data_IF_025174537642
#
_entry.id   IF_025174537642
#
_cell.length_a   1.000
_cell.length_b   1.000
_cell.length_c   1.000
_cell.angle_alpha   90.00
_cell.angle_beta   90.00
_cell.angle_gamma   90.00
#
_symmetry.space_group_name_H-M   'P 1'
#
loop_
_entity.id
_entity.type
_entity.pdbx_description
1 polymer ?
#
# COMPACT_ATOMS: atom_id res chain seq x y z
N UNK A 1 -61.22 -29.43 39.95
CA UNK A 1 -59.92 -28.62 40.32
C UNK A 1 -60.00 -27.27 40.29
N UNK A 2 -59.73 -26.84 40.87
CA UNK A 2 -59.94 -24.82 40.89
C UNK A 2 -58.18 -24.31 40.34
N UNK A 3 -57.70 -23.92 39.79
CA UNK A 3 -56.02 -23.33 39.03
C UNK A 3 -56.31 -22.45 40.59
N UNK A 4 -55.59 -22.24 41.44
CA UNK A 4 -55.21 -20.64 41.80
C UNK A 4 -54.84 -19.79 41.36
N UNK A 5 -56.15 -18.81 41.00
CA UNK A 5 -55.50 -17.38 40.65
C UNK A 5 -54.69 -16.45 41.82
N UNK A 6 -53.63 -16.17 41.66
CA UNK A 6 -52.77 -15.00 42.73
C UNK A 6 -53.42 -14.58 43.47
N UNK A 7 -53.75 -13.96 44.57
CA UNK A 7 -53.72 -13.24 45.30
C UNK A 7 -53.58 -12.13 45.63
N UNK A 8 -52.62 -11.47 44.61
CA UNK A 8 -51.31 -10.19 45.17
C UNK A 8 -51.42 -9.48 44.56
N UNK A 9 -52.62 -9.09 44.13
CA UNK A 9 -52.54 -7.41 43.16
C UNK A 9 -53.98 -6.68 43.87
N UNK A 10 -54.16 -6.13 45.20
CA UNK A 10 -54.92 -5.15 45.92
C UNK A 10 -54.69 -4.49 47.00
N UNK A 11 -52.27 -3.81 46.76
CA UNK A 11 -52.20 -2.70 47.41
C UNK A 11 -52.38 -1.97 46.07
N UNK A 12 -52.58 -0.56 46.86
CA UNK A 12 -52.75 0.27 45.60
C UNK A 12 -51.18 0.90 45.49
N UNK A 13 -50.57 0.51 46.75
CA UNK A 13 -48.55 0.51 46.00
C UNK A 13 -48.28 -0.22 44.61
N UNK A 14 -48.96 -1.72 44.30
CA UNK A 14 -49.04 -2.42 43.31
C UNK A 14 -49.54 -1.72 42.22
N UNK A 15 -50.74 -0.81 42.34
CA UNK A 15 -51.61 -0.54 41.56
C UNK A 15 -50.71 0.91 40.70
N UNK A 16 -50.33 1.45 41.88
CA UNK A 16 -49.60 2.66 41.18
C UNK A 16 -47.87 2.30 40.50
N UNK A 17 -47.18 0.88 41.24
CA UNK A 17 -46.06 0.67 40.45
C UNK A 17 -46.46 0.07 38.90
N UNK A 18 -47.51 -0.81 38.92
CA UNK A 18 -47.85 -1.41 37.40
C UNK A 18 -48.64 0.08 36.39
N UNK A 19 -48.95 0.58 36.67
CA UNK A 19 -50.26 1.89 36.02
C UNK A 19 -49.50 2.96 35.25
N UNK A 20 -48.48 3.39 36.42
CA UNK A 20 -47.74 4.42 36.51
C UNK A 20 -46.38 4.73 36.18
N UNK A 21 -45.05 3.39 37.56
CA UNK A 21 -43.82 3.15 37.28
C UNK A 21 -43.40 2.82 35.95
N UNK A 22 -44.07 1.32 36.23
CA UNK A 22 -43.68 0.34 34.73
C UNK A 22 -43.74 0.85 33.35
N UNK A 23 -45.13 1.68 32.99
CA UNK A 23 -45.28 2.46 31.62
C UNK A 23 -43.78 3.72 31.59
N UNK A 24 -43.75 4.14 32.48
CA UNK A 24 -43.02 5.53 32.50
C UNK A 24 -41.87 5.04 32.56
N UNK A 25 -40.36 4.01 33.35
CA UNK A 25 -39.91 2.96 33.10
C UNK A 25 -39.56 2.42 31.21
N UNK A 26 -40.92 1.79 30.77
CA UNK A 26 -40.22 1.39 29.32
C UNK A 26 -40.24 1.97 28.69
N UNK A 27 -40.72 3.62 29.07
CA UNK A 27 -40.99 4.82 28.34
C UNK A 27 -39.62 5.10 28.16
N UNK A 28 -38.96 5.73 29.33
CA UNK A 28 -37.55 5.88 29.54
C UNK A 28 -36.20 5.07 29.15
N UNK A 29 -36.70 3.62 28.71
CA UNK A 29 -35.66 2.58 28.56
C UNK A 29 -35.87 2.97 27.10
N UNK A 30 -36.90 2.86 26.08
CA UNK A 30 -36.85 2.72 24.55
C UNK A 30 -36.18 3.90 23.87
N UNK A 31 -36.31 5.21 25.25
CA UNK A 31 -35.91 6.42 24.65
C UNK A 31 -34.18 6.22 24.52
N UNK A 32 -33.60 6.08 25.98
CA UNK A 32 -32.27 5.64 26.19
C UNK A 32 -31.73 4.45 25.63
N UNK A 33 -31.92 3.29 25.18
CA UNK A 33 -32.04 2.50 24.19
C UNK A 33 -32.10 2.98 22.58
N UNK A 34 -32.93 3.37 22.54
CA UNK A 34 -32.88 4.63 21.15
C UNK A 34 -31.30 5.80 20.68
N UNK A 35 -31.18 6.21 21.56
CA UNK A 35 -30.67 7.33 21.80
C UNK A 35 -29.26 6.84 21.83
N UNK A 36 -28.65 5.79 22.52
CA UNK A 36 -27.45 5.01 22.25
C UNK A 36 -27.09 4.25 21.05
N UNK A 37 -28.17 3.75 20.82
CA UNK A 37 -28.09 2.73 19.35
C UNK A 37 -27.76 4.13 18.23
N UNK A 38 -28.50 5.49 17.97
CA UNK A 38 -28.28 6.16 16.93
C UNK A 38 -26.88 6.88 17.40
N UNK A 39 -26.40 7.07 18.32
CA UNK A 39 -24.82 7.47 18.46
C UNK A 39 -24.00 6.49 18.74
N UNK A 40 -24.16 5.11 18.73
CA UNK A 40 -23.29 4.14 18.22
C UNK A 40 -23.12 4.17 16.74
N UNK A 41 -24.09 4.39 16.42
CA UNK A 41 -23.85 4.45 14.35
C UNK A 41 -23.27 5.43 14.53
N UNK A 42 -23.71 6.68 14.29
CA UNK A 42 -22.83 7.91 14.30
C UNK A 42 -21.77 7.72 14.11
N UNK A 43 -20.96 7.55 15.45
CA UNK A 43 -19.73 7.12 15.62
C UNK A 43 -19.00 6.31 14.91
N UNK A 44 -19.52 5.53 14.56
CA UNK A 44 -18.92 3.83 13.34
C UNK A 44 -19.04 4.70 12.39
N UNK A 45 -20.01 5.56 12.01
CA UNK A 45 -19.91 6.08 10.48
C UNK A 45 -18.38 7.05 10.45
N UNK A 46 -18.61 8.15 11.38
CA UNK A 46 -17.78 9.13 11.71
C UNK A 46 -16.32 8.27 11.39
N UNK A 47 -15.85 7.12 12.04
CA UNK A 47 -14.81 6.25 12.23
C UNK A 47 -14.54 5.84 10.27
N UNK A 48 -15.37 5.28 9.88
CA UNK A 48 -15.57 4.83 8.02
C UNK A 48 -14.96 5.65 8.04
N UNK A 49 -15.22 7.12 7.45
CA UNK A 49 -15.33 8.01 6.91
C UNK A 49 -13.72 8.13 7.13
N UNK A 50 -13.08 8.59 8.44
CA UNK A 50 -11.85 9.01 8.38
C UNK A 50 -10.83 7.70 8.14
N UNK A 51 -11.07 6.61 8.38
CA UNK A 51 -10.33 5.58 7.84
C UNK A 51 -10.39 5.23 6.22
N UNK A 52 -11.61 5.35 5.84
CA UNK A 52 -11.62 5.37 3.81
C UNK A 52 -10.61 6.49 3.79
N UNK A 53 -11.03 7.92 4.10
CA UNK A 53 -9.77 8.95 4.07
C UNK A 53 -8.46 8.73 4.08
N UNK A 54 -8.06 8.21 5.29
CA UNK A 54 -6.72 7.79 5.90
C UNK A 54 -6.35 6.70 4.26
N UNK A 55 -6.88 5.92 4.25
CA UNK A 55 -6.44 5.30 3.29
C UNK A 55 -6.59 5.37 1.74
N UNK A 56 -7.12 6.04 1.45
CA UNK A 56 -7.17 6.78 0.13
C UNK A 56 -6.47 8.20 0.10
N UNK A 57 -5.67 9.07 0.99
CA UNK A 57 -4.29 9.96 1.36
C UNK A 57 -3.06 9.32 1.04
N UNK A 58 -2.98 7.83 1.77
CA UNK A 58 -1.72 6.88 1.85
C UNK A 58 -1.70 6.53 0.88
N UNK A 59 -2.52 5.90 -0.51
CA UNK A 59 -2.70 5.67 -1.81
C UNK A 59 -2.38 6.86 -2.78
N UNK A 60 -3.09 7.67 -2.50
CA UNK A 60 -2.56 9.21 -3.65
C UNK A 60 -0.77 9.17 -3.03
N UNK A 61 -0.31 9.32 -1.92
CA UNK A 61 1.09 9.42 -1.33
C UNK A 61 1.47 8.55 -2.36
N UNK A 62 1.46 7.43 -2.11
CA UNK A 62 2.21 6.07 -2.97
C UNK A 62 2.26 5.85 -4.14
N UNK A 63 1.06 6.49 -5.35
CA UNK A 63 1.04 6.68 -6.67
C UNK A 63 1.86 7.74 -6.61
N UNK A 64 1.97 8.97 -5.87
CA UNK A 64 2.63 10.47 -6.66
C UNK A 64 3.87 9.86 -6.33
N UNK A 65 4.61 8.35 -5.76
CA UNK A 65 5.78 8.49 -5.34
C UNK A 65 6.23 7.32 -6.25
N UNK A 66 5.45 6.47 -6.82
CA UNK A 66 5.49 6.11 -7.81
C UNK A 66 5.39 6.62 -9.32
N UNK A 67 4.38 7.58 -9.51
CA UNK A 67 4.36 8.16 -10.72
C UNK A 67 6.14 9.27 -10.72
N UNK A 68 6.56 9.99 -9.50
CA UNK A 68 7.88 10.11 -9.64
C UNK A 68 8.75 9.54 -9.90
N UNK A 69 9.20 8.52 -9.52
CA UNK A 69 10.09 7.20 -10.45
C UNK A 69 9.68 7.24 -11.48
N UNK A 70 8.66 6.81 -12.22
CA UNK A 70 8.21 6.38 -13.65
C UNK A 70 8.95 8.29 -14.19
N UNK A 71 8.25 9.28 -14.19
CA UNK A 71 8.96 9.77 -14.48
C UNK A 71 10.40 10.38 -14.27
N UNK A 72 11.57 9.64 -13.44
CA UNK A 72 12.78 9.51 -13.24
C UNK A 72 12.99 8.93 -14.36
N UNK A 73 13.07 7.91 -14.67
CA UNK A 73 12.99 6.38 -15.46
C UNK A 73 12.78 7.26 -16.92
N UNK A 74 11.97 8.04 -17.34
CA UNK A 74 11.49 8.49 -18.62
C UNK A 74 12.46 9.28 -18.62
N UNK A 75 12.84 10.50 -17.82
CA UNK A 75 13.80 11.16 -18.18
C UNK A 75 15.23 11.02 -18.38
N UNK A 76 15.52 9.91 -17.96
CA UNK A 76 16.95 9.21 -18.02
C UNK A 76 16.91 8.53 -19.40
N UNK A 77 15.60 7.63 -19.94
CA UNK A 77 15.44 7.37 -21.21
C UNK A 77 15.63 8.67 -22.34
N UNK A 78 14.84 10.21 -22.10
CA UNK A 78 15.13 11.08 -23.23
C UNK A 78 16.80 11.41 -23.45
N UNK A 79 17.26 11.49 -21.93
CA UNK A 79 18.47 11.96 -21.77
C UNK A 79 19.88 10.68 -22.72
N UNK A 80 19.43 9.44 -23.00
CA UNK A 80 19.94 8.53 -23.57
C UNK A 80 19.39 8.90 -24.84
N UNK A 81 18.05 9.09 -25.38
CA UNK A 81 17.74 9.68 -26.67
C UNK A 81 18.86 10.84 -27.43
N UNK A 82 19.26 11.77 -26.62
CA UNK A 82 19.85 12.78 -27.19
C UNK A 82 21.10 12.71 -26.59
N UNK A 83 21.35 12.20 -25.65
CA UNK A 83 22.92 12.16 -25.98
C UNK A 83 24.10 10.84 -25.26
N UNK A 84 23.06 9.79 -26.04
CA UNK A 84 23.82 8.09 -26.15
C UNK A 84 24.29 7.92 -24.71
N UNK A 85 24.70 6.48 -24.30
CA UNK A 85 25.17 5.94 -23.32
C UNK A 85 25.83 7.26 -22.24
N UNK A 86 26.95 8.15 -22.87
CA UNK A 86 28.17 8.69 -21.83
C UNK A 86 26.67 9.67 -21.46
N UNK A 87 26.09 10.37 -21.69
CA UNK A 87 24.94 11.02 -21.24
C UNK A 87 24.27 10.57 -19.79
N UNK A 88 23.89 9.49 -19.98
CA UNK A 88 23.71 8.44 -18.80
C UNK A 88 24.91 8.30 -17.92
N UNK A 89 25.72 7.76 -17.97
CA UNK A 89 26.75 8.12 -17.20
C UNK A 89 27.14 9.29 -16.37
N UNK A 90 27.19 10.01 -17.19
CA UNK A 90 27.80 11.92 -16.41
C UNK A 90 26.26 11.95 -15.24
N UNK A 91 24.99 11.46 -15.63
CA UNK A 91 24.34 11.76 -15.00
C UNK A 91 24.10 10.68 -13.67
N UNK A 92 24.47 9.19 -14.16
CA UNK A 92 24.55 8.53 -12.50
C UNK A 92 25.89 8.95 -11.44
N UNK A 93 26.70 9.26 -12.82
CA UNK A 93 28.18 9.87 -11.88
C UNK A 93 27.75 11.02 -10.99
N UNK A 94 26.88 12.33 -11.09
CA UNK A 94 26.92 13.19 -10.39
C UNK A 94 26.29 13.03 -9.46
N UNK A 95 26.30 13.74 -8.15
CA UNK A 95 25.88 13.65 -6.92
C UNK A 95 24.51 14.40 -6.94
N UNK A 96 23.63 13.08 -7.51
CA UNK A 96 22.05 13.54 -7.62
C UNK A 96 20.77 12.56 -6.69
N UNK A 97 20.10 13.21 -6.75
CA UNK A 97 18.73 12.39 -5.99
C UNK A 97 18.42 10.91 -6.88
N UNK A 98 18.91 10.98 -7.64
CA UNK A 98 18.47 9.99 -8.47
C UNK A 98 18.94 8.75 -7.85
N UNK A 99 19.67 8.38 -7.51
CA UNK A 99 20.63 7.28 -6.52
C UNK A 99 19.64 7.18 -5.29
N UNK A 100 18.97 8.02 -4.79
CA UNK A 100 18.13 7.87 -3.42
C UNK A 100 16.80 7.71 -3.73
N UNK A 101 16.18 7.53 -5.27
CA UNK A 101 14.89 7.08 -5.80
C UNK A 101 15.11 5.43 -5.90
N UNK A 102 16.27 4.92 -6.19
CA UNK A 102 15.88 3.36 -6.57
C UNK A 102 16.99 2.65 -5.74
N UNK A 103 16.44 1.28 -4.77
CA UNK A 103 17.56 0.90 -3.83
C UNK A 103 18.26 -0.04 -4.43
N UNK A 104 18.00 -0.60 -5.50
CA UNK A 104 18.99 -1.24 -6.33
C UNK A 104 19.84 -0.42 -7.63
N UNK A 105 19.93 0.93 -7.33
CA UNK A 105 19.99 1.80 -8.29
C UNK A 105 19.36 1.54 -9.61
N UNK A 106 20.22 2.14 -10.56
CA UNK A 106 19.92 2.12 -12.27
C UNK A 106 20.65 1.45 -13.06
N UNK A 107 20.38 1.21 -14.46
CA UNK A 107 21.00 0.31 -15.27
C UNK A 107 20.70 0.87 -16.52
N UNK A 108 21.76 0.57 -17.40
CA UNK A 108 21.55 1.09 -19.02
C UNK A 108 21.57 -1.10 -19.71
N UNK A 109 20.64 -1.14 -20.31
CA UNK A 109 20.80 -2.29 -20.58
C UNK A 109 20.70 -2.35 -22.40
N UNK A 110 21.10 -3.18 -23.20
CA UNK A 110 21.03 -3.39 -24.51
C UNK A 110 19.85 -3.82 -24.74
N UNK A 111 19.31 -4.26 -26.10
CA UNK A 111 18.10 -5.26 -26.18
C UNK A 111 18.10 -6.42 -26.07
N UNK A 112 19.47 -7.07 -26.14
CA UNK A 112 19.57 -8.71 -26.05
C UNK A 112 19.95 -8.77 -24.22
N UNK A 113 19.66 -7.87 -23.26
CA UNK A 113 19.34 -7.17 -22.34
C UNK A 113 20.79 -7.70 -21.66
N UNK A 114 21.39 -7.07 -22.23
CA UNK A 114 23.14 -7.28 -21.58
C UNK A 114 23.13 -5.92 -21.12
N UNK A 115 24.02 -5.84 -19.47
CA UNK A 115 24.11 -4.58 -18.66
C UNK A 115 25.05 -4.40 -19.51
N UNK A 116 25.17 -3.05 -20.04
CA UNK A 116 25.69 -2.03 -20.15
C UNK A 116 26.79 -0.94 -19.61
N UNK A 117 26.06 -0.33 -18.48
CA UNK A 117 26.47 0.23 -17.99
C UNK A 117 24.97 -0.16 -16.44
N UNK A 118 25.72 0.12 -15.28
CA UNK A 118 25.10 0.04 -14.21
C UNK A 118 25.73 1.16 -13.27
N UNK A 119 24.40 1.29 -11.79
CA UNK A 119 25.12 1.68 -10.63
C UNK A 119 25.89 0.77 -10.12
N UNK A 120 26.61 1.06 -8.91
CA UNK A 120 27.25 -0.26 -7.56
C UNK A 120 26.30 -1.47 -7.50
N UNK A 121 25.26 -1.87 -7.94
CA UNK A 121 24.97 -3.36 -7.89
C UNK A 121 25.07 -4.36 -9.11
N UNK A 122 26.01 -4.49 -9.80
CA UNK A 122 26.34 -4.82 -10.94
C UNK A 122 25.82 -6.79 -10.94
N UNK A 123 26.25 -7.29 -9.90
CA UNK A 123 25.51 -8.24 -9.27
C UNK A 123 23.86 -8.45 -9.06
N UNK A 124 23.38 -7.84 -8.61
CA UNK A 124 21.76 -8.23 -8.50
C UNK A 124 21.21 -7.71 -9.96
N UNK A 125 21.84 -6.89 -11.16
CA UNK A 125 21.32 -6.52 -12.41
C UNK A 125 22.07 -7.68 -13.47
N UNK A 126 22.97 -8.29 -13.23
CA UNK A 126 23.03 -9.29 -13.81
C UNK A 126 22.26 -10.38 -13.42
N UNK A 127 21.72 -10.61 -12.33
CA UNK A 127 20.94 -11.91 -11.61
C UNK A 127 19.68 -11.65 -12.54
N UNK A 128 18.95 -10.43 -12.25
CA UNK A 128 17.68 -10.14 -13.20
C UNK A 128 17.56 -10.04 -14.74
N UNK A 129 18.57 -9.39 -14.98
CA UNK A 129 18.59 -9.67 -16.81
C UNK A 129 18.71 -11.05 -17.17
N UNK A 130 19.95 -11.78 -16.50
CA UNK A 130 19.57 -13.58 -16.93
C UNK A 130 19.27 -14.37 -16.44
N UNK A 131 18.87 -14.06 -15.25
CA UNK A 131 18.10 -15.51 -14.29
C UNK A 131 16.77 -15.16 -14.18
N UNK A 132 16.16 -14.24 -14.47
CA UNK A 132 14.41 -13.55 -14.67
C UNK A 132 14.12 -13.09 -15.68
N UNK A 133 13.89 -14.13 -17.34
CA UNK A 133 13.74 -13.71 -18.28
C UNK A 133 12.13 -13.76 -18.27
N UNK A 134 11.07 -14.10 -17.36
CA UNK A 134 9.97 -13.54 -17.28
C UNK A 134 9.45 -12.34 -16.73
N UNK A 135 10.27 -12.00 -16.65
CA UNK A 135 10.43 -10.91 -15.71
C UNK A 135 9.65 -9.51 -17.10
N UNK A 136 8.67 -8.73 -16.62
CA UNK A 136 8.39 -7.91 -17.78
C UNK A 136 8.95 -6.61 -17.65
N UNK A 137 9.80 -6.03 -18.23
CA UNK A 137 10.54 -5.10 -19.11
C UNK A 137 10.01 -4.20 -19.94
N UNK A 138 10.06 -3.07 -20.38
CA UNK A 138 10.01 -1.92 -21.40
C UNK A 138 10.83 -2.61 -22.68
N UNK A 139 9.91 -2.96 -23.46
CA UNK A 139 10.17 -2.79 -24.99
C UNK A 139 10.38 -1.46 -26.12
N UNK A 140 10.44 -2.08 -27.20
CA UNK A 140 10.45 -0.98 -28.71
C UNK A 140 8.98 -1.00 -28.69
N UNK A 141 7.77 -1.20 -27.57
CA UNK A 141 6.50 -1.38 -28.43
C UNK A 141 5.69 -1.01 -27.27
N UNK A 142 6.71 -0.79 -26.32
CA UNK A 142 5.67 0.28 -24.99
C UNK A 142 5.71 1.76 -25.23
N UNK A 143 4.68 2.54 -24.87
CA UNK A 143 5.15 3.78 -25.25
C UNK A 143 5.19 4.72 -24.30
N UNK A 144 6.22 3.88 -23.53
CA UNK A 144 6.51 4.51 -21.56
C UNK A 144 6.54 3.68 -20.69
N UNK A 145 7.44 4.76 -20.09
CA UNK A 145 7.78 3.43 -18.42
C UNK A 145 6.44 2.47 -18.04
N UNK A 146 7.25 0.61 -17.88
CA UNK A 146 6.94 -0.21 -17.43
C UNK A 146 7.49 -0.80 -15.91
N UNK A 147 6.26 -1.12 -15.22
CA UNK A 147 6.71 -1.98 -14.04
C UNK A 147 6.54 -3.23 -13.90
N UNK A 148 7.38 -3.73 -13.87
CA UNK A 148 7.29 -5.78 -13.58
C UNK A 148 6.53 -6.01 -12.32
N UNK A 149 6.07 -6.94 -12.55
CA UNK A 149 5.53 -7.70 -11.09
C UNK A 149 6.25 -7.68 -9.89
N UNK A 150 6.43 -7.88 -8.93
CA UNK A 150 7.10 -7.96 -7.51
C UNK A 150 7.91 -9.62 -7.62
N UNK A 151 8.95 -9.13 -7.76
CA UNK A 151 10.23 -10.53 -7.61
C UNK A 151 10.63 -10.66 -6.12
N UNK A 152 11.03 -11.58 -5.57
CA UNK A 152 12.33 -11.92 -4.79
C UNK A 152 13.63 -11.81 -4.72
N UNK A 153 14.53 -10.90 -4.72
CA UNK A 153 15.90 -11.12 -4.90
C UNK A 153 16.56 -12.25 -4.36
N UNK A 154 16.96 -13.23 -4.75
CA UNK A 154 17.62 -13.90 -3.87
C UNK A 154 18.69 -14.10 -2.72
N UNK A 155 19.55 -13.02 -3.24
CA UNK A 155 20.43 -12.07 -2.53
C UNK A 155 20.30 -11.19 -1.21
N UNK A 156 19.16 -10.52 -1.15
CA UNK A 156 18.92 -9.69 0.04
C UNK A 156 17.59 -9.88 0.65
N UNK A 157 16.89 -11.40 -0.09
CA UNK A 157 15.62 -11.95 0.35
C UNK A 157 14.91 -10.93 0.25
N UNK A 158 14.76 -9.47 -0.54
CA UNK A 158 13.82 -8.69 -0.09
C UNK A 158 12.93 -8.59 -1.65
N UNK A 159 12.11 -7.99 -1.46
CA UNK A 159 10.69 -7.85 -2.68
C UNK A 159 11.24 -6.61 -3.32
N UNK A 160 11.74 -6.92 -4.92
CA UNK A 160 12.18 -5.92 -5.74
C UNK A 160 11.21 -5.43 -6.88
N UNK A 161 10.39 -4.32 -7.07
CA UNK A 161 9.91 -4.13 -8.36
C UNK A 161 10.94 -3.37 -9.26
N UNK A 162 11.00 -3.31 -10.31
CA UNK A 162 11.73 -2.87 -11.61
C UNK A 162 10.94 -1.54 -12.88
N UNK A 163 11.19 -0.29 -12.57
CA UNK A 163 10.67 0.31 -13.24
C UNK A 163 11.72 0.36 -15.02
N UNK A 164 10.98 0.16 -15.83
CA UNK A 164 12.07 0.26 -17.41
C UNK A 164 11.15 1.48 -18.07
N UNK A 165 12.52 1.78 -18.83
CA UNK A 165 11.71 2.55 -20.36
C UNK A 165 12.65 2.24 -21.42
N UNK A 166 11.87 2.19 -22.58
CA UNK A 166 12.67 1.98 -23.53
C UNK A 166 13.02 3.45 -24.43
N UNK A 167 14.24 3.81 -25.19
CA UNK A 167 15.01 4.30 -25.45
C UNK A 167 15.06 4.00 -26.93
N UNK A 168 14.11 4.49 -28.08
CA UNK A 168 13.73 4.08 -29.44
C UNK A 168 15.21 4.23 -30.35
N UNK A 169 15.67 5.69 -30.27
CA UNK A 169 16.85 6.47 -31.04
C UNK A 169 17.93 5.54 -30.42
N UNK A 170 18.07 5.12 -29.55
CA UNK A 170 19.77 4.72 -29.09
C UNK A 170 19.46 2.89 -29.01
N UNK A 171 18.33 2.61 -29.26
CA UNK A 171 17.73 1.00 -29.54
C UNK A 171 18.06 0.22 -27.69
N UNK A 172 18.34 1.12 -26.94
CA UNK A 172 18.31 0.70 -25.50
C UNK A 172 17.28 1.02 -24.28
N UNK A 173 17.26 0.25 -23.40
CA UNK A 173 16.84 0.08 -22.13
C UNK A 173 17.33 1.06 -20.96
N UNK A 174 16.27 1.86 -19.91
CA UNK A 174 16.87 2.16 -18.79
C UNK A 174 16.42 1.37 -17.84
N UNK A 175 16.54 0.99 -16.79
CA UNK A 175 15.86 0.40 -15.57
C UNK A 175 16.71 0.77 -14.01
N UNK A 176 14.90 0.81 -13.37
CA UNK A 176 15.87 1.46 -11.97
C UNK A 176 15.14 0.22 -11.20
N UNK A 177 15.60 -0.26 -10.12
CA UNK A 177 14.90 -1.29 -9.59
C UNK A 177 14.83 -0.38 -7.45
N UNK A 178 13.43 -1.19 -6.98
CA UNK A 178 12.87 -0.02 -5.94
C UNK A 178 12.53 -1.37 -4.70
N UNK A 179 12.65 -1.31 -3.72
CA UNK A 179 11.68 -1.73 -2.94
C UNK A 179 10.79 -1.23 -2.26
N UNK A 180 9.92 -2.08 -2.78
CA UNK A 180 8.20 -1.84 -2.37
C UNK A 180 7.88 -1.55 -0.58
N UNK A 181 9.00 -2.38 -0.16
CA UNK A 181 9.18 -2.06 1.43
C UNK A 181 9.56 -0.18 1.58
N UNK A 182 10.68 -0.53 1.22
CA UNK A 182 11.58 0.88 1.39
C UNK A 182 10.49 1.90 1.25
N UNK A 183 10.05 1.63 -0.06
CA UNK A 183 8.80 2.80 -0.73
C UNK A 183 7.44 3.34 0.57
N UNK A 184 6.87 2.08 0.89
CA UNK A 184 6.01 2.33 1.91
C UNK A 184 6.48 2.74 2.96
N UNK A 185 7.51 2.41 3.60
CA UNK A 185 8.41 3.07 4.65
C UNK A 185 8.88 4.18 4.61
N UNK A 186 9.16 4.74 3.50
CA UNK A 186 9.85 6.68 3.33
C UNK A 186 7.64 7.16 3.18
N UNK A 187 7.15 6.64 2.71
CA UNK A 187 5.94 7.46 2.49
C UNK A 187 4.60 7.85 3.43
N UNK A 188 4.45 6.23 4.12
CA UNK A 188 3.38 5.59 5.01
C UNK A 188 3.86 6.17 6.93
N UNK A 189 5.57 6.45 6.61
CA UNK A 189 6.00 6.58 7.80
C UNK A 189 5.65 7.90 8.48
N UNK A 190 5.76 8.87 7.23
CA UNK A 190 5.39 10.33 7.42
C UNK A 190 4.42 10.42 7.74
N UNK A 191 3.72 9.43 7.47
CA UNK A 191 1.38 9.84 7.38
C UNK A 191 1.59 8.92 9.18
N UNK A 192 1.91 8.09 9.45
CA UNK A 192 1.49 7.36 10.35
C UNK A 192 2.50 7.27 10.96
N UNK A 193 2.99 7.95 12.26
CA UNK A 193 4.44 7.26 13.25
C UNK A 193 4.17 6.08 14.00
N UNK A 194 5.49 5.41 14.26
CA UNK A 194 5.27 4.25 14.76
C UNK A 194 4.85 4.51 16.27
N UNK A 195 3.73 3.50 17.01
CA UNK A 195 2.61 3.84 18.50
C UNK A 195 1.38 3.99 18.09
N UNK A 196 1.11 4.36 16.79
CA UNK A 196 -0.25 3.99 16.10
C UNK A 196 -1.13 2.63 16.61
N UNK A 197 -2.35 2.82 17.18
CA UNK A 197 -3.21 1.65 16.85
C UNK A 197 -3.54 1.23 15.46
N UNK A 198 -2.70 1.45 14.70
CA UNK A 198 -3.01 1.23 13.12
C UNK A 198 -2.29 0.80 12.23
N UNK A 199 -2.50 -0.77 11.48
CA UNK A 199 -1.77 -1.91 11.42
C UNK A 199 -2.24 -1.43 9.66
N UNK A 200 -1.02 -1.45 9.03
CA UNK A 200 -1.46 -0.80 7.73
C UNK A 200 -0.39 -1.93 6.78
N UNK A 201 -1.02 -2.61 5.66
CA UNK A 201 -0.31 -3.54 4.61
C UNK A 201 -0.46 -2.46 3.21
N UNK A 202 0.49 -3.24 2.51
CA UNK A 202 0.64 -3.32 1.12
C UNK A 202 0.59 -4.11 0.47
N UNK A 203 -0.41 -4.24 -0.70
CA UNK A 203 -0.70 -5.49 -1.53
C UNK A 203 -0.56 -5.42 -2.34
N UNK A 204 0.08 -6.39 -3.40
CA UNK A 204 -0.12 -6.14 -5.26
C UNK A 204 -1.82 -7.00 -5.23
N UNK A 205 -1.95 -6.94 -6.61
CA UNK A 205 -3.26 -7.59 -7.13
C UNK A 205 -3.26 -9.05 -6.63
N UNK A 206 -2.55 -9.65 -6.64
CA UNK A 206 -2.72 -11.06 -6.11
C UNK A 206 -3.28 -11.44 -4.72
N UNK A 207 -3.07 -9.81 -3.80
CA UNK A 207 -3.26 -10.55 -1.89
C UNK A 207 -2.08 -10.58 -1.76
N UNK A 208 -1.04 -10.60 -2.54
CA UNK A 208 0.93 -11.07 -1.42
C UNK A 208 0.99 -9.44 -0.79
N UNK A 209 1.09 -9.89 0.39
CA UNK A 209 1.87 -8.79 1.05
C UNK A 209 3.56 -8.31 0.98
N UNK A 210 3.40 -6.63 0.38
CA UNK A 210 4.23 -6.23 0.42
C UNK A 210 5.05 -5.40 1.32
N UNK A 211 4.18 -4.96 2.05
CA UNK A 211 4.94 -4.33 3.13
C UNK A 211 3.78 -4.73 4.32
N UNK A 212 4.21 -4.35 5.50
CA UNK A 212 3.27 -3.96 6.77
C UNK A 212 4.19 -3.22 8.01
N UNK A 213 3.57 -2.28 8.54
CA UNK A 213 4.56 -1.58 9.58
C UNK A 213 4.82 -2.50 10.87
N UNK A 214 4.50 -3.48 10.88
CA UNK A 214 4.63 -4.30 12.29
C UNK A 214 5.77 -5.07 11.96
N UNK A 215 6.46 -5.38 12.67
CA UNK A 215 7.42 -6.55 12.96
C UNK A 215 7.34 -8.02 13.20
N UNK A 216 5.88 -8.43 12.71
CA UNK A 216 5.77 -9.91 12.68
C UNK A 216 6.14 -10.59 11.45
N UNK A 217 7.23 -11.72 11.07
CA UNK A 217 6.94 -12.51 9.94
C UNK A 217 5.78 -12.94 9.55
N UNK A 218 5.21 -11.94 8.29
CA UNK A 218 4.63 -13.53 7.09
C UNK A 218 4.06 -14.31 7.56
N UNK A 219 2.96 -14.20 7.79
CA UNK A 219 1.54 -15.19 7.79
C UNK A 219 0.40 -14.52 6.53
N UNK A 220 -0.01 -15.21 5.80
CA UNK A 220 -0.95 -14.99 4.63
C UNK A 220 -2.29 -14.85 5.62
N UNK A 221 -2.62 -13.54 5.12
CA UNK A 221 -3.98 -12.94 5.60
C UNK A 221 -5.21 -13.94 5.11
N UNK A 222 -5.73 -14.58 6.37
CA UNK A 222 -7.13 -15.61 6.42
C UNK A 222 -8.14 -14.49 5.55
N UNK A 223 -8.64 -15.69 4.52
CA UNK A 223 -9.18 -15.17 3.25
C UNK A 223 -10.86 -14.08 3.72
N UNK A 224 -11.15 -13.17 5.19
CA UNK A 224 -12.47 -12.98 4.91
C UNK A 224 -11.84 -11.83 5.82
N UNK A 225 -11.50 -10.57 4.73
CA UNK A 225 -11.60 -9.07 5.15
C UNK A 225 -11.71 -8.23 3.59
#
# INVERSE_FOLDING_TARGET
>A
MKKPRLPLLRGLTVQILAITVLPLTLLLLLIAFGSYSLHQRDMRALVSDRDERAVQSAAAALEAELHHRMASISSLATIVDSSGSAGFENVLSAPNDLTSDFDAGAVLVDPDRHLIFGSEQDEFWNDVLQNSPDLRLASASDPGPVLSDPFLDPASKRMFVIISAYSLSSDMMIAGGFSPESLAWQTLTALYPGGSQVRIYLMDASRQVLFSNDTSPSDGLPSDH
#
